data_IF_489626400383
#
_entry.id   IF_489626400383
#
_cell.length_a   1.000
_cell.length_b   1.000
_cell.length_c   1.000
_cell.angle_alpha   90.00
_cell.angle_beta   90.00
_cell.angle_gamma   90.00
#
_symmetry.space_group_name_H-M   'P 1'
#
loop_
_entity.id
_entity.type
_entity.pdbx_description
1 polymer ?
#
# COMPACT_ATOMS: atom_id res chain seq x y z
N UNK A 1 45.07 13.06 62.15
CA UNK A 1 44.39 14.05 61.53
C UNK A 1 44.45 13.42 60.50
N UNK A 2 43.40 13.09 59.63
CA UNK A 2 43.41 12.68 57.86
C UNK A 2 42.58 13.87 57.60
N UNK A 3 42.47 14.28 56.32
CA UNK A 3 42.24 15.22 55.64
C UNK A 3 41.15 14.47 54.82
N UNK A 4 39.98 15.11 55.10
CA UNK A 4 38.95 14.42 53.98
C UNK A 4 38.69 15.57 52.65
N UNK A 5 39.23 15.13 51.35
CA UNK A 5 39.06 15.90 50.31
C UNK A 5 37.88 15.48 49.45
N UNK A 6 36.58 16.32 49.83
CA UNK A 6 35.75 15.94 48.48
C UNK A 6 35.74 16.87 47.70
N UNK A 7 35.82 15.87 46.37
CA UNK A 7 35.61 15.81 45.06
C UNK A 7 33.97 16.19 44.89
N UNK A 8 33.70 17.20 43.88
CA UNK A 8 32.39 17.76 43.85
C UNK A 8 31.87 17.12 41.84
N UNK A 9 31.21 16.38 41.71
CA UNK A 9 31.14 15.85 40.48
C UNK A 9 30.34 16.76 39.80
N UNK A 10 30.38 17.99 39.27
CA UNK A 10 29.28 18.48 38.63
C UNK A 10 29.32 17.95 37.44
N UNK A 11 27.49 17.84 37.66
CA UNK A 11 26.52 17.35 36.13
C UNK A 11 26.47 18.45 35.47
N UNK A 12 26.71 18.39 33.97
CA UNK A 12 26.86 19.64 33.40
C UNK A 12 25.17 19.33 32.33
N UNK A 13 24.10 19.48 32.12
CA UNK A 13 23.28 19.35 31.74
C UNK A 13 23.14 20.18 30.34
N UNK A 14 23.30 19.14 29.63
CA UNK A 14 23.02 19.21 28.11
C UNK A 14 21.73 19.76 27.61
N UNK A 15 21.32 20.47 27.49
CA UNK A 15 19.98 21.28 26.99
C UNK A 15 20.17 21.41 25.37
N UNK A 16 19.65 20.09 24.72
CA UNK A 16 18.83 20.24 23.50
C UNK A 16 18.16 20.85 23.02
N UNK A 17 18.84 21.69 22.65
CA UNK A 17 17.54 22.98 21.68
C UNK A 17 16.97 21.90 20.57
N UNK A 18 15.87 21.93 20.46
CA UNK A 18 14.98 21.29 19.84
C UNK A 18 14.80 22.48 18.56
N UNK A 19 15.36 22.64 17.89
CA UNK A 19 14.83 23.83 16.39
C UNK A 19 13.63 23.07 15.55
N UNK A 20 12.16 23.48 15.97
CA UNK A 20 11.16 23.41 15.36
C UNK A 20 11.84 23.88 14.03
N UNK A 21 11.36 22.55 12.75
CA UNK A 21 11.45 23.26 11.49
C UNK A 21 10.31 23.86 11.31
N UNK A 22 9.99 24.86 10.46
CA UNK A 22 8.69 25.58 10.63
C UNK A 22 8.70 25.22 9.18
N UNK A 23 7.66 23.90 8.70
CA UNK A 23 7.27 23.47 7.44
C UNK A 23 6.73 25.06 6.83
N UNK A 24 7.50 24.69 5.48
CA UNK A 24 7.04 25.66 4.45
C UNK A 24 5.70 25.43 3.82
N UNK A 25 4.52 26.23 3.86
CA UNK A 25 3.09 26.25 2.80
C UNK A 25 3.46 26.11 1.56
N UNK A 26 2.90 24.61 0.75
CA UNK A 26 3.09 24.57 -0.23
C UNK A 26 2.04 25.09 -0.80
N UNK A 27 1.73 25.67 -2.26
CA UNK A 27 0.99 26.53 -2.93
C UNK A 27 -0.22 25.05 -3.76
N UNK A 28 -1.11 25.49 -2.82
CA UNK A 28 -2.00 23.79 -3.25
C UNK A 28 -2.33 24.02 -4.93
N UNK A 29 -2.43 24.93 -5.59
CA UNK A 29 -2.55 24.81 -6.92
C UNK A 29 -1.61 24.43 -7.67
N UNK A 30 -0.37 24.27 -7.19
CA UNK A 30 0.99 23.46 -7.45
C UNK A 30 1.21 22.29 -7.39
N UNK A 31 1.29 22.27 -5.96
CA UNK A 31 1.05 20.71 -5.24
C UNK A 31 -0.11 20.27 -4.74
N UNK A 32 -0.36 18.93 -4.69
CA UNK A 32 -1.74 18.48 -3.98
C UNK A 32 -0.56 17.09 -3.58
N UNK A 33 -0.83 16.79 -1.89
CA UNK A 33 -0.97 15.90 -1.32
C UNK A 33 -1.47 14.90 -0.12
N UNK A 34 -1.13 13.70 0.03
CA UNK A 34 -2.68 12.91 1.05
C UNK A 34 -1.01 12.64 2.00
N UNK A 35 -1.17 13.14 3.24
CA UNK A 35 -0.28 12.30 4.18
C UNK A 35 -0.90 10.66 4.67
N UNK A 36 0.41 9.80 5.14
CA UNK A 36 -0.66 8.86 5.53
C UNK A 36 -1.41 8.55 6.18
N UNK A 37 -1.72 9.37 7.22
CA UNK A 37 -2.78 9.10 7.82
C UNK A 37 -4.42 9.96 7.95
N UNK A 38 -3.98 10.63 6.54
CA UNK A 38 -5.30 10.92 5.98
C UNK A 38 -5.74 10.10 5.03
N UNK A 39 -5.17 9.15 4.81
CA UNK A 39 -6.03 8.19 3.28
C UNK A 39 -6.66 7.80 3.87
N UNK A 40 -8.46 7.83 3.20
CA UNK A 40 -9.44 7.48 3.54
C UNK A 40 -9.59 6.14 2.87
N UNK A 41 -9.82 5.03 4.02
CA UNK A 41 -10.30 3.39 3.45
C UNK A 41 -11.11 3.39 3.78
N UNK A 42 -11.77 2.89 2.57
CA UNK A 42 -13.37 2.38 2.44
C UNK A 42 -13.15 0.52 2.27
N UNK A 43 -14.18 0.04 2.92
CA UNK A 43 -14.51 -1.46 2.63
C UNK A 43 -14.74 -1.64 1.42
N UNK A 44 -13.59 -2.61 0.31
CA UNK A 44 -13.28 -3.10 -0.66
C UNK A 44 -14.47 -5.10 -1.12
N UNK A 45 -14.08 -5.54 -1.99
CA UNK A 45 -14.49 -6.68 -1.87
C UNK A 45 -13.87 -7.28 -0.93
N UNK A 46 -14.70 -8.57 -0.37
CA UNK A 46 -14.11 -9.29 0.50
C UNK A 46 -13.06 -8.95 1.78
N UNK A 47 -11.60 -9.49 1.72
CA UNK A 47 -10.72 -9.01 3.11
C UNK A 47 -9.98 -8.24 2.50
N UNK A 48 -9.84 -6.50 1.71
CA UNK A 48 -9.56 -5.75 1.53
C UNK A 48 -9.92 -4.22 2.03
N UNK A 49 -9.30 -2.92 1.51
CA UNK A 49 -9.53 -2.35 2.13
C UNK A 49 -9.02 -1.23 0.87
N UNK A 50 -9.90 -0.27 -0.17
CA UNK A 50 -9.46 0.73 -1.25
C UNK A 50 -9.81 1.98 -0.80
N UNK A 51 -8.40 2.72 -0.87
CA UNK A 51 -8.70 4.56 -1.24
C UNK A 51 -8.59 4.83 -2.74
N UNK A 52 -9.45 5.82 -3.12
CA UNK A 52 -9.17 6.47 -4.79
C UNK A 52 -7.64 7.52 -4.01
N UNK A 53 -6.81 7.71 -4.52
CA UNK A 53 -5.79 9.05 -4.93
C UNK A 53 -6.60 10.00 -5.90
N UNK A 54 -6.43 9.30 -7.18
CA UNK A 54 -6.78 9.84 -8.54
C UNK A 54 -7.61 9.46 -9.27
N UNK A 55 -8.97 10.63 -9.80
CA UNK A 55 -9.93 9.96 -10.67
C UNK A 55 -11.02 9.40 -10.42
N UNK A 56 -11.68 8.26 -10.99
CA UNK A 56 -12.55 7.54 -10.84
C UNK A 56 -12.61 6.03 -11.42
N UNK A 57 -12.39 5.23 -10.47
CA UNK A 57 -12.27 3.48 -11.16
C UNK A 57 -13.11 3.07 -11.19
N UNK A 58 -14.63 3.61 -11.44
CA UNK A 58 -15.69 3.12 -12.10
C UNK A 58 -15.92 3.69 -13.63
N UNK A 59 -14.98 5.16 -14.39
CA UNK A 59 -15.39 5.88 -15.34
C UNK A 59 -14.00 5.55 -16.44
N UNK A 60 -14.16 5.61 -17.57
CA UNK A 60 -12.88 6.13 -18.24
C UNK A 60 -12.04 6.92 -17.70
N UNK A 61 -10.80 7.35 -18.14
CA UNK A 61 -9.66 7.98 -18.16
C UNK A 61 -8.86 7.27 -16.61
N UNK A 62 -8.02 8.05 -16.25
CA UNK A 62 -6.88 7.80 -15.46
C UNK A 62 -7.20 7.70 -13.84
N UNK A 63 -6.73 6.34 -13.65
CA UNK A 63 -7.29 6.39 -11.81
C UNK A 63 -5.52 5.81 -11.59
N UNK A 64 -6.00 6.07 -9.81
CA UNK A 64 -4.63 5.69 -8.82
C UNK A 64 -5.42 5.49 -7.64
N UNK A 65 -5.44 4.28 -7.45
CA UNK A 65 -6.00 3.60 -5.98
C UNK A 65 -4.87 2.85 -5.16
N UNK A 66 -4.96 2.64 -3.98
CA UNK A 66 -4.09 1.86 -3.22
C UNK A 66 -5.09 0.60 -2.65
N UNK A 67 -4.58 -0.64 -2.38
CA UNK A 67 -5.26 -1.69 -2.10
C UNK A 67 -4.79 -2.11 -0.93
N UNK A 68 -5.40 -2.33 0.02
CA UNK A 68 -4.85 -3.20 1.21
C UNK A 68 -5.50 -4.62 1.40
N UNK A 69 -5.22 -5.50 1.17
CA UNK A 69 -5.23 -6.73 1.56
C UNK A 69 -5.36 -7.53 2.74
N UNK A 70 -5.67 -7.70 3.69
CA UNK A 70 -6.13 -8.00 5.26
C UNK A 70 -5.08 -9.37 4.88
N UNK A 71 -4.38 -10.12 6.41
CA UNK A 71 -4.15 -11.28 6.47
C UNK A 71 -4.97 -12.47 6.16
N UNK A 72 -5.11 -13.69 5.36
CA UNK A 72 -6.03 -14.16 4.72
C UNK A 72 -6.84 -13.94 3.61
N UNK A 73 -7.07 -12.56 2.99
CA UNK A 73 -7.66 -12.43 2.34
C UNK A 73 -7.00 -12.52 0.72
N UNK A 74 -7.83 -13.35 0.04
CA UNK A 74 -7.50 -13.23 -1.59
C UNK A 74 -8.92 -13.45 -2.64
N UNK A 75 -8.65 -12.72 -3.52
CA UNK A 75 -9.39 -12.31 -4.42
C UNK A 75 -9.87 -13.84 -5.09
N UNK A 76 -10.58 -14.32 -6.11
CA UNK A 76 -10.66 -15.32 -7.06
C UNK A 76 -10.41 -15.72 -8.25
N UNK A 77 -10.16 -16.26 -8.95
CA UNK A 77 -10.15 -15.74 -10.43
C UNK A 77 -11.15 -15.39 -11.16
N UNK A 78 -10.46 -14.04 -11.50
CA UNK A 78 -10.79 -12.99 -12.44
C UNK A 78 -9.88 -12.10 -13.44
N UNK A 79 -10.86 -11.48 -14.25
CA UNK A 79 -9.47 -10.82 -15.03
C UNK A 79 -10.45 -9.30 -14.93
N UNK A 80 -9.65 -8.19 -15.59
CA UNK A 80 -9.99 -6.81 -15.93
C UNK A 80 -9.68 -6.67 -17.02
N UNK A 81 -10.62 -5.43 -17.66
CA UNK A 81 -10.52 -5.27 -19.46
C UNK A 81 -9.35 -4.64 -19.46
N UNK A 82 -8.57 -3.67 -18.92
CA UNK A 82 -7.50 -2.99 -19.40
C UNK A 82 -6.11 -3.59 -18.32
N UNK A 83 -5.05 -3.14 -18.88
CA UNK A 83 -3.96 -3.08 -18.28
C UNK A 83 -4.36 -2.56 -16.62
N UNK A 84 -3.20 -2.98 -15.60
CA UNK A 84 -2.99 -1.68 -14.64
C UNK A 84 -1.63 -2.72 -13.91
N UNK A 85 -0.82 -1.33 -13.43
CA UNK A 85 0.50 -1.05 -13.08
C UNK A 85 0.42 -0.87 -11.68
N UNK A 86 1.22 -2.49 -11.39
CA UNK A 86 0.81 -2.13 -9.69
C UNK A 86 2.27 -2.17 -9.07
N UNK A 87 2.81 -1.33 -7.67
CA UNK A 87 3.45 -1.44 -7.15
C UNK A 87 3.30 -2.14 -5.69
N UNK A 88 4.04 -2.74 -5.10
CA UNK A 88 4.02 -3.30 -3.62
C UNK A 88 4.75 -2.42 -2.46
N UNK A 89 3.86 -2.04 -2.09
CA UNK A 89 4.44 -0.59 -0.91
C UNK A 89 5.11 -0.94 0.32
N UNK A 90 3.91 -2.11 0.60
CA UNK A 90 4.27 -3.09 2.16
C UNK A 90 3.76 -4.54 1.71
N UNK A 91 4.50 -5.37 2.34
CA UNK A 91 4.39 -6.51 2.86
C UNK A 91 4.73 -7.30 1.37
N UNK A 92 4.14 -8.64 1.69
CA UNK A 92 4.27 -10.08 0.64
C UNK A 92 2.85 -9.89 -0.12
N UNK A 93 2.60 -9.73 -1.58
CA UNK A 93 1.24 -9.78 -2.45
C UNK A 93 1.60 -11.10 -3.02
N UNK A 94 0.78 -11.50 -2.70
CA UNK A 94 0.76 -13.30 -3.45
C UNK A 94 -0.13 -13.22 -4.88
N UNK A 95 0.27 -13.43 -6.00
CA UNK A 95 -0.33 -13.66 -6.91
C UNK A 95 -0.39 -15.24 -7.95
N UNK A 96 -1.56 -15.80 -8.33
CA UNK A 96 -1.42 -16.66 -8.82
C UNK A 96 -2.49 -15.90 -10.53
N UNK A 97 -2.21 -17.33 -11.17
CA UNK A 97 -2.36 -16.86 -12.83
C UNK A 97 -3.71 -18.29 -13.38
N UNK A 98 -4.21 -18.06 -13.83
CA UNK A 98 -5.63 -19.05 -14.61
C UNK A 98 -6.74 -19.26 -13.72
N UNK A 99 -7.53 -20.05 -14.35
CA UNK A 99 -9.02 -20.17 -13.75
C UNK A 99 -9.45 -20.80 -12.60
N UNK A 100 -8.29 -21.90 -12.15
CA UNK A 100 -8.44 -22.59 -11.31
C UNK A 100 -8.04 -22.34 -10.26
N UNK A 101 -8.56 -21.56 -8.93
CA UNK A 101 -8.18 -21.25 -8.01
C UNK A 101 -7.08 -22.35 -6.87
N UNK A 102 -5.82 -22.04 -6.39
CA UNK A 102 -5.34 -22.59 -5.83
C UNK A 102 -4.21 -21.29 -5.28
N UNK A 103 -4.34 -20.92 -4.04
CA UNK A 103 -3.39 -19.82 -3.19
C UNK A 103 -2.47 -20.51 -2.80
N UNK A 104 -2.31 -21.99 -3.12
CA UNK A 104 -1.03 -22.58 -2.66
C UNK A 104 0.36 -22.40 -4.10
N UNK A 105 -0.26 -22.36 -5.17
CA UNK A 105 0.28 -21.53 -6.61
C UNK A 105 0.12 -20.60 -7.12
N UNK A 106 0.76 -19.97 -6.09
CA UNK A 106 0.96 -18.31 -5.80
C UNK A 106 2.52 -18.02 -5.52
N UNK A 107 2.72 -17.09 -6.34
CA UNK A 107 3.99 -16.78 -6.63
C UNK A 107 4.34 -15.24 -5.34
N UNK A 108 5.07 -15.04 -4.57
CA UNK A 108 5.66 -13.96 -3.54
C UNK A 108 6.08 -13.19 -4.15
N UNK A 109 5.11 -11.47 -3.96
CA UNK A 109 6.06 -10.38 -4.48
C UNK A 109 6.14 -9.30 -3.14
N UNK A 110 7.40 -9.31 -3.06
CA UNK A 110 7.44 -8.65 -1.77
C UNK A 110 7.54 -6.43 -1.84
N UNK A 111 7.64 -6.62 -0.75
CA UNK A 111 7.46 -4.64 -0.48
C UNK A 111 8.62 -4.00 -1.92
N UNK A 112 8.07 -2.72 -2.91
CA UNK A 112 9.39 -2.92 -4.13
C UNK A 112 8.82 -3.66 -5.03
N UNK A 113 7.67 -4.66 -5.64
CA UNK A 113 7.86 -5.38 -6.91
C UNK A 113 6.96 -4.86 -7.63
N UNK A 114 7.46 -4.45 -8.65
CA UNK A 114 6.76 -4.19 -9.68
C UNK A 114 5.89 -4.84 -10.59
N UNK A 115 4.75 -5.21 -10.71
CA UNK A 115 4.01 -6.00 -11.27
C UNK A 115 2.78 -5.66 -12.57
N UNK A 116 2.79 -5.84 -13.82
CA UNK A 116 1.47 -5.32 -14.45
C UNK A 116 0.79 -6.79 -14.98
N UNK A 117 -0.60 -6.39 -14.68
CA UNK A 117 -1.59 -7.32 -14.94
C UNK A 117 -1.84 -6.82 -16.48
N UNK A 118 -1.98 -7.37 -16.91
CA UNK A 118 -2.31 -7.69 -18.29
C UNK A 118 -3.66 -7.34 -18.64
N UNK A 119 -4.16 -7.03 -19.18
CA UNK A 119 -6.21 -6.37 -20.02
C UNK A 119 -6.72 -8.49 -20.08
N UNK A 120 -7.38 -8.30 -19.43
CA UNK A 120 -8.38 -9.44 -19.93
C UNK A 120 -7.26 -10.72 -19.91
N UNK A 121 -6.25 -10.91 -18.98
CA UNK A 121 -5.91 -12.03 -18.61
C UNK A 121 -6.36 -12.44 -17.16
N UNK A 122 -6.46 -14.21 -16.63
CA UNK A 122 -6.69 -14.09 -15.69
C UNK A 122 -6.04 -14.47 -14.74
N UNK A 123 -5.99 -13.74 -13.53
CA UNK A 123 -5.54 -13.67 -12.24
C UNK A 123 -6.00 -13.79 -10.89
N UNK A 124 -5.38 -14.36 -9.47
CA UNK A 124 -6.30 -14.30 -8.50
C UNK A 124 -4.70 -13.89 -7.37
N UNK A 125 -5.39 -13.10 -6.81
CA UNK A 125 -4.00 -12.37 -5.71
C UNK A 125 -4.53 -11.81 -4.53
N UNK A 126 -4.20 -12.20 -2.92
CA UNK A 126 -4.06 -11.57 -2.38
C UNK A 126 -3.18 -11.23 -0.81
N UNK A 127 -3.24 -11.64 0.10
CA UNK A 127 -2.45 -11.67 0.85
C UNK A 127 -2.67 -12.77 1.68
N UNK A 128 -1.31 -13.61 2.60
CA UNK A 128 -1.42 -14.74 3.81
C UNK A 128 -1.37 -14.41 4.78
N UNK A 129 0.05 -14.50 5.33
CA UNK A 129 0.16 -14.08 6.60
C UNK A 129 -0.06 -12.40 7.25
N UNK A 130 0.26 -11.81 6.65
CA UNK A 130 0.71 -10.94 7.00
C UNK A 130 -0.28 -9.83 5.73
N UNK A 131 -0.56 -8.08 6.07
CA UNK A 131 -0.88 -7.30 5.29
C UNK A 131 -0.19 -7.00 4.27
N UNK A 132 -0.50 -6.76 2.70
CA UNK A 132 -0.48 -6.16 1.65
C UNK A 132 -0.84 -5.03 1.18
N UNK A 133 -0.26 -3.85 1.16
CA UNK A 133 -0.03 -2.56 0.47
C UNK A 133 0.29 -2.19 -0.81
N UNK A 134 -0.75 -2.34 -1.61
CA UNK A 134 -0.23 -1.62 -2.79
C UNK A 134 -1.02 -0.38 -3.62
N UNK A 135 -0.02 -0.04 -4.39
CA UNK A 135 -0.58 1.36 -5.22
C UNK A 135 -0.81 0.47 -7.13
N UNK A 136 -2.22 0.92 -7.29
CA UNK A 136 -2.35 0.38 -8.35
C UNK A 136 -2.79 1.68 -9.56
N UNK A 137 -2.12 1.72 -10.52
CA UNK A 137 -2.20 2.53 -11.92
C UNK A 137 -2.86 1.77 -12.76
N UNK A 138 -4.53 2.59 -12.93
CA UNK A 138 -4.83 1.81 -15.10
C UNK A 138 -5.49 2.68 -15.56
N UNK A 139 -6.15 2.36 -16.63
CA UNK A 139 -7.25 3.08 -17.16
C UNK A 139 -8.25 2.35 -16.91
N UNK A 140 -9.60 3.34 -16.64
CA UNK A 140 -10.60 2.89 -15.99
C UNK A 140 -11.82 2.72 -17.35
N UNK A 141 -12.81 2.52 -17.22
CA UNK A 141 -13.30 1.62 -16.18
C UNK A 141 -12.53 0.06 -15.61
N UNK A 142 -12.41 0.20 -14.22
CA UNK A 142 -11.64 -0.69 -13.63
C UNK A 142 -12.74 -1.81 -12.87
N UNK A 143 -13.66 -2.86 -13.88
CA UNK A 143 -14.38 -3.43 -13.55
C UNK A 143 -13.77 -4.95 -13.30
N UNK A 144 -14.27 -5.87 -12.51
CA UNK A 144 -13.49 -7.12 -12.24
C UNK A 144 -14.45 -8.20 -12.93
N UNK A 145 -13.97 -9.30 -13.55
CA UNK A 145 -15.22 -9.96 -14.52
C UNK A 145 -14.77 -11.39 -13.93
N UNK A 146 -15.25 -12.38 -12.79
CA UNK A 146 -14.90 -13.51 -12.24
C UNK A 146 -14.74 -14.72 -13.78
N UNK A 147 -13.83 -15.58 -13.21
CA UNK A 147 -13.53 -16.67 -14.61
C UNK A 147 -12.96 -17.90 -13.62
N UNK A 148 -13.79 -17.89 -12.53
CA UNK A 148 -13.16 -19.47 -11.94
C UNK A 148 -13.89 -20.07 -12.64
N UNK A 149 -13.46 -21.49 -12.83
CA UNK A 149 -13.63 -22.81 -13.02
C UNK A 149 -14.58 -23.51 -11.82
N UNK A 150 -15.99 -23.70 -12.55
CA UNK A 150 -16.98 -24.76 -11.26
C UNK A 150 -16.19 -25.80 -11.43
#
# INVERSE_FOLDING_TARGET
MRSLTRVFLGVAASATMFTSAIAADLNPAAVAFTLPDKIEWKQGSGRNQQAVLVGDPSKPGLYVVMVKWLPGGMSRPHFHPNDRFITVLKGTWWVGTGTKFDPNSTVPMPAGTFVTHFGKQVHYDGAKDEEAVLLITGEGPATSTPAEEK
#
